data_IF_478229454938
#
_entry.id   IF_478229454938
#
_cell.length_a   1.000
_cell.length_b   1.000
_cell.length_c   1.000
_cell.angle_alpha   90.00
_cell.angle_beta   90.00
_cell.angle_gamma   90.00
#
_symmetry.space_group_name_H-M   'P 1'
#
loop_
_entity.id
_entity.type
_entity.pdbx_description
1 polymer ?
#
# COMPACT_ATOMS: atom_id res chain seq x y z
N UNK A 1 -3.52 9.79 20.20
CA UNK A 1 -3.90 10.92 19.51
C UNK A 1 -4.31 9.92 18.05
N UNK A 2 -5.03 10.49 17.51
CA UNK A 2 -6.23 9.63 16.64
C UNK A 2 -4.98 9.71 14.94
N UNK A 3 -4.81 9.08 14.29
CA UNK A 3 -4.30 8.85 13.64
C UNK A 3 -3.97 10.06 12.29
N UNK A 4 -3.28 10.32 10.65
CA UNK A 4 -3.71 9.96 9.93
C UNK A 4 -2.34 10.31 8.83
N UNK A 5 -2.80 9.57 7.36
CA UNK A 5 -2.32 9.72 6.25
C UNK A 5 -3.77 10.06 5.77
N UNK A 6 -3.68 10.87 5.07
CA UNK A 6 -4.88 11.60 4.87
C UNK A 6 -5.83 10.84 3.18
N UNK A 7 -7.26 10.78 3.47
CA UNK A 7 -8.01 10.25 2.62
C UNK A 7 -9.13 11.00 2.64
N UNK A 8 -9.83 10.85 1.30
CA UNK A 8 -10.81 11.38 0.95
C UNK A 8 -11.67 12.16 0.50
N UNK A 9 -10.97 13.76 0.83
CA UNK A 9 -11.59 14.76 0.39
C UNK A 9 -10.22 15.78 -0.65
N UNK A 10 -9.10 15.18 -0.65
CA UNK A 10 -8.12 16.30 -1.54
C UNK A 10 -8.52 16.05 -2.94
N UNK A 11 -8.70 16.86 -3.35
CA UNK A 11 -8.55 16.69 -4.76
C UNK A 11 -6.45 17.30 -5.20
N UNK A 12 -6.32 16.03 -5.70
CA UNK A 12 -5.19 16.02 -6.44
C UNK A 12 -4.96 17.23 -7.26
N UNK A 13 -3.83 17.79 -7.64
CA UNK A 13 -3.16 18.55 -9.28
C UNK A 13 -2.82 17.05 -10.26
N UNK A 14 -2.23 16.08 -9.43
CA UNK A 14 -1.98 14.92 -10.29
C UNK A 14 -3.15 14.83 -11.37
N UNK A 15 -3.33 14.34 -12.61
CA UNK A 15 -3.98 13.81 -13.57
C UNK A 15 -4.40 12.35 -12.79
N UNK A 16 -5.39 11.93 -13.49
CA UNK A 16 -6.45 10.84 -13.09
C UNK A 16 -6.51 10.44 -11.25
N UNK A 17 -6.00 11.19 -10.36
CA UNK A 17 -5.95 11.47 -9.02
C UNK A 17 -7.53 11.84 -8.06
N UNK A 18 -8.46 11.14 -7.79
CA UNK A 18 -9.33 11.81 -7.69
C UNK A 18 -10.22 11.40 -5.92
N UNK A 19 -11.26 12.08 -5.95
CA UNK A 19 -11.55 11.47 -4.73
C UNK A 19 -12.24 10.61 -4.93
N UNK A 20 -12.86 9.58 -3.92
CA UNK A 20 -13.17 8.16 -3.66
C UNK A 20 -14.60 8.06 -3.64
N UNK A 21 -15.61 7.69 -4.38
CA UNK A 21 -17.04 7.44 -4.11
C UNK A 21 -17.35 6.93 -2.41
N UNK A 22 -18.49 6.77 -2.35
CA UNK A 22 -18.81 6.32 -0.89
C UNK A 22 -18.24 4.76 -0.78
N UNK A 23 -18.07 3.68 -1.55
CA UNK A 23 -18.16 2.26 -2.11
C UNK A 23 -16.71 1.89 -1.48
N UNK A 24 -15.78 2.76 -2.39
CA UNK A 24 -14.36 2.66 -2.40
C UNK A 24 -14.07 3.05 -0.63
N UNK A 25 -14.67 4.63 -0.18
CA UNK A 25 -14.01 5.31 1.08
C UNK A 25 -14.29 4.33 2.33
N UNK A 26 -15.53 3.43 2.06
CA UNK A 26 -15.64 2.33 2.49
C UNK A 26 -14.07 1.00 3.16
N UNK A 27 -14.22 0.54 1.93
CA UNK A 27 -12.77 -0.51 1.88
C UNK A 27 -11.95 0.35 2.40
N UNK A 28 -11.78 1.86 2.09
CA UNK A 28 -10.10 2.40 2.20
C UNK A 28 -10.19 2.61 3.78
N UNK A 29 -10.95 2.92 4.55
CA UNK A 29 -11.13 3.09 5.77
C UNK A 29 -11.40 1.77 6.31
N UNK A 30 -12.00 0.66 6.38
CA UNK A 30 -11.18 -0.53 6.53
C UNK A 30 -9.98 -0.73 6.45
N UNK A 31 -9.27 -0.85 5.82
CA UNK A 31 -7.64 -0.83 5.15
C UNK A 31 -7.12 -0.11 6.19
N UNK A 32 -7.23 1.23 6.26
CA UNK A 32 -6.71 2.18 7.13
C UNK A 32 -6.97 1.46 8.67
N UNK A 33 -7.83 1.07 9.20
CA UNK A 33 -8.31 0.42 10.63
C UNK A 33 -7.00 -0.69 10.61
N UNK A 34 -7.30 -1.70 9.80
CA UNK A 34 -6.61 -2.88 9.98
C UNK A 34 -4.82 -2.40 9.35
N UNK A 35 -4.64 -1.41 8.41
CA UNK A 35 -3.40 -1.25 8.94
C UNK A 35 -2.79 -0.81 10.10
N UNK A 36 -3.36 -0.14 10.96
CA UNK A 36 -2.92 0.40 12.07
C UNK A 36 -2.86 -0.63 13.35
N UNK A 37 -3.73 -1.33 13.28
CA UNK A 37 -4.07 -2.95 14.22
C UNK A 37 -2.67 -3.54 13.98
N UNK A 38 -2.27 -4.13 11.92
CA UNK A 38 -1.35 -4.42 12.01
C UNK A 38 0.14 -4.21 12.24
N UNK A 39 0.45 -2.59 12.22
CA UNK A 39 1.80 -2.37 12.80
C UNK A 39 1.60 -2.63 14.37
N UNK A 40 0.97 -2.34 14.98
CA UNK A 40 0.63 -2.69 16.12
C UNK A 40 1.18 -4.13 16.73
N UNK A 41 0.53 -5.09 16.13
CA UNK A 41 0.30 -6.36 16.18
C UNK A 41 1.50 -7.36 15.49
N UNK A 42 2.18 -6.58 14.57
CA UNK A 42 3.34 -7.54 13.70
C UNK A 42 4.37 -6.89 13.46
N UNK A 43 5.57 -6.80 14.03
CA UNK A 43 6.35 -6.45 14.49
C UNK A 43 7.32 -6.46 13.59
N UNK A 44 7.51 -7.50 12.61
CA UNK A 44 8.22 -8.12 11.51
C UNK A 44 8.01 -6.77 10.03
N UNK A 45 6.88 -6.01 10.58
CA UNK A 45 6.31 -5.13 9.18
C UNK A 45 6.74 -3.70 9.32
N UNK A 46 7.11 -3.29 10.85
CA UNK A 46 7.83 -2.34 10.95
C UNK A 46 9.06 -2.31 10.94
N UNK A 47 10.49 -3.14 10.91
CA UNK A 47 11.68 -3.95 10.87
C UNK A 47 11.56 -3.57 9.70
N UNK A 48 10.76 -4.54 8.99
CA UNK A 48 11.07 -4.34 7.02
C UNK A 48 11.51 -3.41 6.78
N UNK A 49 10.24 -2.00 6.90
CA UNK A 49 9.96 -0.88 6.87
C UNK A 49 11.52 0.06 6.83
N UNK A 50 12.02 -0.39 7.81
CA UNK A 50 13.17 0.38 8.27
C UNK A 50 14.17 -0.04 7.77
N UNK A 51 14.43 -1.18 6.67
CA UNK A 51 15.54 -1.45 6.00
C UNK A 51 15.33 -0.71 4.29
N UNK A 52 14.41 -0.17 4.14
CA UNK A 52 13.90 0.38 3.14
C UNK A 52 15.04 1.69 3.37
N UNK A 53 15.29 2.38 2.12
CA UNK A 53 16.42 3.40 2.13
C UNK A 53 15.99 4.93 2.25
N UNK A 54 14.47 5.26 3.01
CA UNK A 54 14.31 5.87 3.76
C UNK A 54 14.28 5.65 4.80
N UNK A 55 14.22 4.68 5.54
CA UNK A 55 14.58 4.16 7.02
C UNK A 55 13.05 4.15 8.02
N UNK A 56 12.02 4.96 7.23
CA UNK A 56 11.31 5.44 8.09
C UNK A 56 10.47 3.98 8.79
N UNK A 57 9.74 3.52 9.34
CA UNK A 57 9.01 2.49 10.22
C UNK A 57 7.45 2.85 9.53
N UNK A 58 6.99 1.77 9.32
CA UNK A 58 5.62 1.85 8.56
C UNK A 58 4.33 2.38 9.81
N UNK A 59 4.48 2.31 10.76
CA UNK A 59 3.77 3.58 11.94
C UNK A 59 4.19 4.56 11.77
N UNK A 60 5.66 5.60 11.32
CA UNK A 60 5.93 6.61 11.24
C UNK A 60 4.98 7.56 10.16
N UNK A 61 4.61 5.92 8.99
CA UNK A 61 4.52 6.67 7.74
C UNK A 61 2.67 6.69 7.71
N UNK A 62 2.08 6.18 8.59
CA UNK A 62 1.03 5.66 8.33
C UNK A 62 0.77 7.32 9.52
N UNK A 63 1.20 7.36 10.18
CA UNK A 63 1.35 8.59 11.28
C UNK A 63 1.21 10.19 10.47
N UNK A 64 1.80 9.97 9.34
CA UNK A 64 2.56 11.35 8.62
C UNK A 64 1.45 12.05 8.22
N UNK A 65 0.81 13.08 8.40
CA UNK A 65 -0.20 14.23 8.04
C UNK A 65 0.60 14.28 6.46
N UNK A 66 1.02 14.44 6.13
CA UNK A 66 1.80 14.89 4.64
C UNK A 66 1.36 13.63 3.72
N UNK A 67 1.34 12.95 3.52
CA UNK A 67 0.96 11.82 2.93
C UNK A 67 -0.41 11.57 2.53
N UNK A 68 -0.66 11.79 1.38
CA UNK A 68 -1.86 11.46 0.95
C UNK A 68 -2.67 10.82 -0.35
N UNK A 69 -3.57 9.97 0.16
CA UNK A 69 -4.08 8.63 -0.80
C UNK A 69 -5.17 9.06 -1.75
N UNK A 70 -5.18 9.07 -2.56
CA UNK A 70 -6.34 9.46 -3.75
C UNK A 70 -6.52 8.12 -4.50
N UNK A 71 -8.21 8.35 -5.03
CA UNK A 71 -8.34 7.33 -6.15
C UNK A 71 -7.82 7.24 -7.20
N UNK A 72 -6.95 6.53 -7.52
CA UNK A 72 -6.09 6.43 -9.17
C UNK A 72 -7.59 5.60 -10.02
N UNK A 73 -8.25 6.88 -10.57
CA UNK A 73 -9.11 6.93 -11.69
C UNK A 73 -8.13 6.85 -12.95
N UNK A 74 -8.83 5.18 -14.13
CA UNK A 74 -7.78 4.92 -14.82
C UNK A 74 -6.61 4.51 -14.86
N UNK A 75 -6.15 4.07 -13.41
CA UNK A 75 -4.66 3.62 -13.73
C UNK A 75 -4.08 2.26 -13.88
N UNK A 76 -5.66 1.41 -14.61
CA UNK A 76 -5.95 0.35 -15.04
C UNK A 76 -4.30 -0.23 -16.19
N UNK A 77 -3.53 -1.11 -15.94
CA UNK A 77 -4.05 -2.63 -14.90
C UNK A 77 -3.21 -2.62 -14.18
N UNK A 78 -2.86 -1.50 -12.98
CA UNK A 78 -2.01 -1.08 -11.78
C UNK A 78 -2.91 -1.04 -10.21
N UNK A 79 -2.32 -1.85 -9.62
CA UNK A 79 -3.37 -1.59 -8.69
C UNK A 79 -3.00 -0.34 -7.58
N UNK A 80 -1.91 0.53 -7.44
CA UNK A 80 -1.87 1.50 -7.20
C UNK A 80 -0.48 2.40 -7.53
N UNK A 81 -0.48 3.57 -7.44
CA UNK A 81 0.77 4.23 -7.95
C UNK A 81 1.43 5.15 -6.51
N UNK A 82 2.42 5.41 -6.71
CA UNK A 82 3.40 6.42 -6.05
C UNK A 82 3.29 7.57 -7.47
N UNK A 83 3.14 8.98 -6.99
CA UNK A 83 3.98 10.27 -7.91
C UNK A 83 4.90 10.48 -7.05
N UNK A 84 5.94 10.16 -7.34
CA UNK A 84 7.41 10.09 -6.56
C UNK A 84 7.82 11.95 -6.44
N UNK A 85 7.54 12.75 -7.73
CA UNK A 85 7.80 14.14 -7.67
C UNK A 85 6.78 14.83 -5.95
N UNK A 86 5.82 14.20 -6.05
CA UNK A 86 4.48 14.48 -4.57
C UNK A 86 4.60 13.86 -3.60
N UNK A 87 5.06 12.22 -3.72
CA UNK A 87 4.83 11.56 -2.83
C UNK A 87 3.05 10.97 -2.26
N UNK A 88 2.28 11.86 -3.30
CA UNK A 88 0.97 11.34 -3.41
C UNK A 88 1.17 9.88 -3.94
N UNK A 89 -0.03 9.03 -3.28
CA UNK A 89 -0.25 7.42 -3.47
C UNK A 89 -1.64 7.60 -4.38
N UNK A 90 -2.01 6.75 -5.27
CA UNK A 90 -3.30 6.75 -5.56
C UNK A 90 -3.70 5.30 -5.72
N UNK A 91 -4.83 4.65 -5.20
CA UNK A 91 -4.90 3.36 -5.02
C UNK A 91 -6.03 2.99 -6.39
N UNK A 92 -5.84 2.46 -7.47
CA UNK A 92 -6.50 2.05 -8.25
C UNK A 92 -7.40 1.35 -8.63
N UNK A 93 -8.39 1.29 -9.89
CA UNK A 93 -9.42 0.20 -9.75
C UNK A 93 -9.46 -1.46 -9.13
N UNK A 94 -8.47 -1.66 -9.79
CA UNK A 94 -7.88 -2.90 -9.88
C UNK A 94 -8.34 -3.21 -8.64
N UNK A 95 -7.50 -2.72 -7.84
CA UNK A 95 -7.51 -3.27 -6.05
C UNK A 95 -8.74 -3.21 -5.43
N UNK A 96 -9.61 -1.70 -5.75
CA UNK A 96 -10.74 -1.80 -5.32
C UNK A 96 -11.85 -2.92 -6.00
N UNK A 97 -12.12 -3.48 -7.00
CA UNK A 97 -12.19 -4.55 -7.96
C UNK A 97 -12.74 -5.85 -7.03
N UNK A 98 -10.96 -6.03 -6.61
CA UNK A 98 -10.65 -7.13 -5.56
C UNK A 98 -11.10 -7.43 -4.35
N UNK A 99 -11.25 -6.22 -4.32
CA UNK A 99 -11.61 -5.86 -2.67
C UNK A 99 -10.68 -5.43 -1.54
N UNK A 100 -11.47 -5.23 -0.02
CA UNK A 100 -10.60 -4.16 1.10
C UNK A 100 -9.29 -5.16 0.59
N UNK A 101 -8.92 -6.26 0.89
CA UNK A 101 -7.44 -6.81 1.42
C UNK A 101 -6.71 -6.66 0.29
N UNK A 102 -7.19 -6.28 -0.93
CA UNK A 102 -6.05 -6.17 -1.83
C UNK A 102 -5.60 -4.58 -1.76
N UNK A 103 -6.84 -3.06 -1.62
CA UNK A 103 -6.41 -1.75 -1.02
C UNK A 103 -5.80 -1.74 -0.03
N UNK A 104 -5.75 -3.02 1.07
CA UNK A 104 -4.49 -2.92 2.28
C UNK A 104 -3.09 -3.09 1.38
N UNK A 105 -2.79 -4.34 0.79
CA UNK A 105 -1.78 -4.73 0.52
C UNK A 105 -1.08 -3.26 -1.25
N UNK A 106 -2.23 -2.70 -1.46
CA UNK A 106 -2.02 -1.91 -2.45
C UNK A 106 -1.14 -0.60 -1.85
N UNK A 107 -1.99 -0.35 -0.75
CA UNK A 107 -1.59 0.81 0.80
C UNK A 107 -0.06 0.46 0.83
N UNK A 108 0.23 -0.91 1.86
CA UNK A 108 1.51 -0.91 1.73
C UNK A 108 2.52 -1.47 0.85
N UNK A 109 2.04 -1.63 -0.27
CA UNK A 109 3.15 -1.56 -1.37
C UNK A 109 3.79 -0.38 -1.71
N UNK A 110 2.89 0.90 -2.32
CA UNK A 110 2.95 2.23 -2.46
C UNK A 110 3.46 2.86 -1.13
N UNK A 111 3.29 2.45 -0.04
CA UNK A 111 4.13 3.33 1.10
C UNK A 111 5.71 2.68 1.26
N UNK A 112 5.74 1.41 0.62
CA UNK A 112 6.93 0.92 0.38
C UNK A 112 8.05 1.66 -0.41
N UNK A 113 7.19 2.17 -1.33
CA UNK A 113 7.95 2.44 -2.66
C UNK A 113 8.51 4.42 -1.94
N UNK A 114 7.04 4.55 -1.40
CA UNK A 114 7.55 6.50 -0.64
C UNK A 114 8.38 5.51 0.22
N UNK A 115 8.89 4.63 0.83
CA UNK A 115 10.03 5.00 1.29
C UNK A 115 11.40 4.15 0.97
N UNK A 116 11.15 4.66 -0.43
CA UNK A 116 12.24 4.52 -1.59
C UNK A 116 12.50 3.08 -1.46
N UNK A 117 11.71 1.90 -1.37
CA UNK A 117 11.83 1.01 -2.62
C UNK A 117 11.62 1.31 -3.77
N UNK A 118 12.53 0.64 -5.04
CA UNK A 118 12.66 1.33 -6.51
C UNK A 118 11.11 0.49 -6.98
N UNK A 119 10.72 1.37 -7.60
CA UNK A 119 9.42 1.52 -8.41
C UNK A 119 9.67 0.49 -9.83
N UNK A 120 10.99 0.51 -10.49
CA UNK A 120 11.10 -0.51 -11.65
C UNK A 120 12.61 -1.18 -11.72
N UNK A 121 12.41 -2.25 -12.34
CA UNK A 121 13.99 -2.56 -12.27
C UNK A 121 14.28 -4.29 -12.08
N UNK A 122 12.77 -5.14 -11.92
CA UNK A 122 12.57 -6.06 -11.33
C UNK A 122 12.48 -6.69 -9.95
N UNK A 123 12.98 -5.07 -8.56
CA UNK A 123 12.98 -5.14 -7.22
C UNK A 123 11.69 -5.79 -6.55
N UNK A 124 11.17 -6.67 -5.91
CA UNK A 124 10.66 -6.76 -4.78
C UNK A 124 10.18 -6.56 -3.65
N UNK A 125 10.89 -5.18 -3.27
CA UNK A 125 11.03 -5.07 -1.75
C UNK A 125 9.70 -3.88 -1.66
N UNK A 126 8.96 -3.92 -2.93
CA UNK A 126 7.35 -3.20 -2.51
C UNK A 126 6.59 -4.86 -2.08
N UNK A 127 7.01 -5.83 -3.05
CA UNK A 127 6.15 -6.61 -2.50
C UNK A 127 6.36 -7.43 -1.59
N UNK A 128 7.43 -7.26 -0.97
CA UNK A 128 7.88 -7.93 0.49
C UNK A 128 7.80 -7.30 1.66
N UNK A 129 6.94 -6.50 1.43
CA UNK A 129 6.62 -5.40 2.54
C UNK A 129 5.33 -5.82 2.84
N UNK A 130 4.78 -6.45 1.68
CA UNK A 130 3.28 -6.83 1.21
C UNK A 130 3.08 -8.33 2.66
N UNK A 131 4.59 -8.82 2.25
CA UNK A 131 4.86 -10.65 3.09
C UNK A 131 5.11 -10.27 4.47
N UNK A 132 5.88 -9.25 4.81
CA UNK A 132 6.29 -8.78 6.04
C UNK A 132 5.53 -7.99 6.71
N UNK A 133 4.34 -7.80 6.22
CA UNK A 133 3.49 -7.05 7.06
C UNK A 133 2.08 -8.32 7.31
N UNK A 134 2.39 -9.54 6.85
CA UNK A 134 1.34 -10.51 7.42
C UNK A 134 0.41 -10.81 6.15
N UNK A 135 -0.15 -9.99 4.94
CA UNK A 135 -1.01 -10.34 3.83
C UNK A 135 -0.24 -11.42 2.90
N UNK A 136 0.95 -12.28 3.38
CA UNK A 136 1.06 -13.73 2.44
C UNK A 136 1.74 -14.34 3.67
N UNK A 137 1.98 -15.73 2.73
CA UNK A 137 2.36 -16.79 3.83
C UNK A 137 3.88 -17.24 3.17
N UNK A 138 4.97 -18.10 4.31
CA UNK A 138 6.12 -18.44 3.50
C UNK A 138 5.85 -19.23 2.54
N UNK A 139 4.90 -19.52 1.93
CA UNK A 139 4.98 -20.78 0.72
C UNK A 139 4.96 -19.97 -0.05
N UNK A 140 4.41 -18.73 0.13
CA UNK A 140 4.20 -17.88 -1.40
C UNK A 140 5.61 -17.11 -1.28
N UNK A 141 6.24 -16.93 -0.56
CA UNK A 141 7.37 -16.23 -0.33
C UNK A 141 8.66 -16.44 -0.72
N UNK A 142 8.72 -18.18 -0.24
CA UNK A 142 10.10 -18.95 -0.28
C UNK A 142 10.05 -20.04 -1.74
N UNK A 143 8.32 -20.26 -1.91
CA UNK A 143 8.68 -21.53 -2.54
C UNK A 143 7.64 -20.87 -4.17
N UNK A 144 7.58 -19.60 -4.29
CA UNK A 144 6.60 -18.46 -5.37
C UNK A 144 5.56 -19.52 -5.80
N UNK A 145 4.28 -20.10 -4.95
CA UNK A 145 3.33 -20.84 -4.81
C UNK A 145 2.24 -19.48 -4.62
N UNK A 146 1.28 -18.85 -5.29
CA UNK A 146 0.24 -18.53 -5.19
C UNK A 146 -0.53 -19.03 -4.39
N UNK A 147 -1.24 -18.04 -3.34
CA UNK A 147 -2.60 -18.79 -2.34
C UNK A 147 -3.43 -17.06 -2.75
N UNK A 148 -4.35 -18.04 -3.47
CA UNK A 148 -5.74 -16.99 -3.66
C UNK A 148 -6.18 -16.45 -2.57
N UNK A 149 -6.12 -16.89 -1.28
CA UNK A 149 -7.00 -16.17 0.04
C UNK A 149 -5.97 -15.59 0.86
N UNK A 150 -4.61 -15.16 0.04
CA UNK A 150 -3.62 -14.02 0.36
C UNK A 150 -3.86 -12.76 -0.88
N UNK A 151 -3.48 -11.53 -0.54
CA UNK A 151 -3.27 -10.47 -1.42
C UNK A 151 -1.90 -10.27 -1.98
N UNK A 152 -1.08 -11.47 -1.31
CA UNK A 152 0.43 -11.50 -1.51
C UNK A 152 0.08 -12.28 -3.18
N UNK A 153 1.16 -11.53 -4.31
CA UNK A 153 1.11 -12.26 -5.31
C UNK A 153 2.80 -12.08 -5.51
N UNK A 154 3.29 -13.57 -5.59
CA UNK A 154 4.93 -13.93 -5.79
C UNK A 154 5.44 -13.99 -6.95
N UNK A 155 4.21 -13.99 -8.16
CA UNK A 155 4.48 -13.64 -9.58
C UNK A 155 4.78 -12.35 -10.16
N UNK A 156 4.41 -11.45 -8.99
CA UNK A 156 4.48 -9.71 -9.43
C UNK A 156 5.80 -9.28 -8.90
N UNK A 157 6.59 -7.99 -9.61
CA UNK A 157 7.58 -7.47 -9.11
C UNK A 157 7.70 -6.56 -10.05
N UNK A 158 7.88 -5.07 -9.46
CA UNK A 158 8.17 -3.72 -10.05
C UNK A 158 9.35 -3.79 -11.31
#
# INVERSE_FOLDING_TARGET
MPFQFNVGDHSSSILNYTRFDSAQYGKLKWARNRLFRMVKNIPGCNAYFRTLPGGRSLSDMIGDSGIWVNYGSGLSPLYGEIHVPTGEIAVGDRAFNMGRWMVLATLVHELAHHNGAPITGGDTRAEEAVYHCGLGNSREYYDGVDDPNTPYDPSVGG
#
